data_IF_692130218039
#
_entry.id   IF_692130218039
#
_cell.length_a   1.000
_cell.length_b   1.000
_cell.length_c   1.000
_cell.angle_alpha   90.00
_cell.angle_beta   90.00
_cell.angle_gamma   90.00
#
_symmetry.space_group_name_H-M   'P 1'
#
loop_
_entity.id
_entity.type
_entity.pdbx_description
1 polymer ?
#
# COMPACT_ATOMS: atom_id res chain seq x y z
N UNK A 1 17.68 -16.61 -6.70
CA UNK A 1 17.93 -15.54 -5.94
C UNK A 1 17.65 -14.10 -6.98
N UNK A 2 16.65 -14.22 -6.38
CA UNK A 2 16.35 -12.23 -6.42
C UNK A 2 16.84 -11.11 -5.75
N UNK A 3 17.82 -11.25 -5.40
CA UNK A 3 18.43 -9.75 -4.54
C UNK A 3 17.86 -8.91 -4.95
N UNK A 4 16.95 -8.22 -4.14
CA UNK A 4 16.05 -7.15 -4.43
C UNK A 4 17.05 -5.69 -4.56
N UNK A 5 16.83 -4.94 -5.67
CA UNK A 5 17.36 -3.35 -5.91
C UNK A 5 16.16 -2.84 -4.59
N UNK A 6 16.41 -2.89 -3.65
CA UNK A 6 15.85 -2.02 -2.92
C UNK A 6 16.46 -0.84 -3.13
N UNK A 7 16.32 0.15 -3.75
CA UNK A 7 16.46 1.29 -3.10
C UNK A 7 16.34 1.44 -1.92
N UNK A 8 17.42 1.64 -1.54
CA UNK A 8 17.87 2.79 -0.06
C UNK A 8 16.84 2.79 0.70
N UNK A 9 16.23 2.08 1.37
CA UNK A 9 15.54 2.33 2.53
C UNK A 9 16.26 1.89 3.95
N UNK A 10 16.16 3.35 4.75
CA UNK A 10 17.01 3.26 6.16
C UNK A 10 18.27 3.94 6.49
N UNK A 11 17.64 5.16 6.78
CA UNK A 11 18.78 5.64 7.97
C UNK A 11 17.73 7.20 7.79
N UNK A 12 17.03 7.67 8.53
CA UNK A 12 16.48 8.71 9.44
C UNK A 12 17.61 9.08 10.30
N UNK A 13 18.17 10.09 10.82
CA UNK A 13 19.06 10.54 11.73
C UNK A 13 18.33 10.83 12.85
N UNK A 14 18.95 9.83 13.79
CA UNK A 14 18.95 10.10 15.31
C UNK A 14 18.73 11.30 15.87
N UNK A 15 17.75 11.50 16.77
CA UNK A 15 17.68 13.03 17.48
C UNK A 15 16.11 13.36 17.73
N UNK A 16 15.61 12.08 18.28
CA UNK A 16 14.33 12.83 19.05
C UNK A 16 13.90 11.73 20.68
N UNK A 17 13.60 12.40 21.78
CA UNK A 17 13.90 11.66 22.89
C UNK A 17 12.96 10.67 23.28
N UNK A 18 13.80 9.74 24.26
CA UNK A 18 13.30 8.55 25.14
C UNK A 18 11.86 8.64 25.57
N UNK A 19 10.42 8.08 24.89
CA UNK A 19 9.52 8.02 25.62
C UNK A 19 9.01 7.43 24.32
N UNK A 20 8.30 6.44 24.68
CA UNK A 20 7.38 5.27 23.46
C UNK A 20 7.86 5.32 22.19
N UNK A 21 7.91 3.94 21.83
CA UNK A 21 8.29 3.67 20.22
C UNK A 21 7.27 4.46 19.38
N UNK A 22 8.11 4.80 17.74
CA UNK A 22 7.57 6.03 16.85
C UNK A 22 7.44 4.83 15.59
N UNK A 23 6.80 3.84 16.35
CA UNK A 23 6.09 2.71 14.95
C UNK A 23 4.94 2.96 14.51
N UNK A 24 4.44 4.02 14.50
CA UNK A 24 3.26 4.42 13.78
C UNK A 24 2.93 4.17 12.12
N UNK A 25 1.78 3.32 11.34
CA UNK A 25 1.34 3.63 10.13
C UNK A 25 1.29 4.67 9.50
N UNK A 26 1.84 4.79 8.25
CA UNK A 26 1.76 6.18 7.53
C UNK A 26 1.73 5.89 6.21
N UNK A 27 0.97 6.94 5.36
CA UNK A 27 0.78 6.73 4.30
C UNK A 27 1.83 7.75 3.26
N UNK A 28 2.55 7.33 2.54
CA UNK A 28 3.69 7.85 1.90
C UNK A 28 3.76 7.62 0.15
N UNK A 29 3.55 8.82 -0.35
CA UNK A 29 3.01 8.82 -1.59
C UNK A 29 4.60 9.61 -2.31
N UNK A 30 4.53 8.23 -3.38
CA UNK A 30 5.52 9.09 -4.53
C UNK A 30 5.25 9.80 -5.47
N UNK A 31 4.83 11.09 -6.22
CA UNK A 31 4.36 11.44 -7.08
C UNK A 31 5.23 12.05 -8.48
N UNK A 32 4.89 11.43 -9.52
CA UNK A 32 5.73 12.29 -10.65
C UNK A 32 5.36 12.74 -11.49
N UNK A 33 6.22 14.21 -11.09
CA UNK A 33 5.57 15.53 -12.06
C UNK A 33 5.78 15.57 -13.75
N UNK A 34 5.25 16.26 -14.70
CA UNK A 34 5.54 16.67 -15.97
C UNK A 34 6.63 17.45 -16.04
N UNK A 35 6.48 18.51 -15.18
CA UNK A 35 8.13 19.27 -15.18
C UNK A 35 8.02 19.40 -13.71
N UNK A 36 9.32 20.87 -13.50
CA UNK A 36 9.33 21.21 -11.96
C UNK A 36 7.65 21.49 -11.06
N UNK A 37 7.00 21.10 -10.62
CA UNK A 37 6.10 20.81 -9.65
C UNK A 37 5.75 20.97 -8.19
N UNK A 38 6.82 20.54 -7.77
CA UNK A 38 6.51 20.52 -6.32
C UNK A 38 6.24 21.46 -5.52
N UNK A 39 6.15 23.10 -5.79
CA UNK A 39 5.00 23.70 -5.02
C UNK A 39 4.10 23.77 -5.55
N UNK A 40 3.35 22.63 -6.28
CA UNK A 40 2.33 22.55 -6.58
C UNK A 40 1.72 21.33 -5.78
N UNK A 41 2.46 20.23 -5.88
CA UNK A 41 2.58 19.19 -5.29
C UNK A 41 2.57 19.04 -3.69
N UNK A 42 3.55 20.08 -3.31
CA UNK A 42 3.35 20.31 -1.56
C UNK A 42 2.03 21.23 -1.45
N UNK A 43 1.81 22.53 -2.08
CA UNK A 43 0.53 22.93 -1.33
C UNK A 43 -1.03 22.18 -1.46
N UNK A 44 -1.20 20.65 -2.33
CA UNK A 44 -2.29 19.86 -2.48
C UNK A 44 -2.06 18.99 -1.04
N UNK A 45 -0.65 18.35 -1.18
CA UNK A 45 -0.05 17.95 0.16
C UNK A 45 -0.60 18.44 1.26
N UNK A 46 -0.37 19.59 1.79
CA UNK A 46 -0.13 20.53 2.94
C UNK A 46 -2.02 20.73 3.08
N UNK A 47 -2.73 21.11 2.35
CA UNK A 47 -4.05 20.79 2.10
C UNK A 47 -4.98 19.43 2.92
N UNK A 48 -4.05 18.19 2.08
CA UNK A 48 -5.13 17.29 3.10
C UNK A 48 -4.15 16.80 4.54
N UNK A 49 -2.83 17.81 5.00
CA UNK A 49 -2.66 17.15 5.77
C UNK A 49 -1.09 16.47 5.64
N UNK A 50 -0.70 16.26 4.25
CA UNK A 50 0.66 15.61 4.25
C UNK A 50 1.53 16.69 4.00
N UNK A 51 3.24 16.44 4.35
CA UNK A 51 4.35 17.20 3.97
C UNK A 51 4.97 17.05 2.64
N UNK A 52 5.03 17.47 2.19
CA UNK A 52 6.35 17.48 1.54
C UNK A 52 7.45 17.06 2.04
N UNK A 53 8.32 16.02 1.52
CA UNK A 53 9.56 15.34 1.82
C UNK A 53 10.49 16.24 1.03
N UNK A 54 11.29 17.34 1.81
CA UNK A 54 12.25 18.05 1.03
C UNK A 54 13.51 16.89 0.32
N UNK A 55 14.10 16.24 1.58
CA UNK A 55 15.19 15.34 1.42
C UNK A 55 14.92 14.80 0.00
N UNK A 56 13.71 13.75 -0.05
CA UNK A 56 13.91 12.87 -0.85
C UNK A 56 12.94 13.28 -2.47
N UNK A 57 12.78 14.72 -2.24
CA UNK A 57 12.12 15.41 -3.65
C UNK A 57 12.59 15.97 -3.94
N UNK A 58 12.75 15.90 -5.94
CA UNK A 58 13.59 16.79 -6.89
C UNK A 58 12.39 17.64 -7.67
N UNK A 59 13.34 18.73 -8.53
CA UNK A 59 12.78 19.17 -9.40
C UNK A 59 13.38 18.74 -10.54
N UNK A 60 13.83 17.57 -10.94
CA UNK A 60 14.26 16.96 -11.78
C UNK A 60 13.68 15.62 -11.83
N UNK A 61 14.23 14.88 -13.24
CA UNK A 61 13.88 13.44 -13.57
C UNK A 61 14.68 12.69 -12.42
N UNK A 62 14.43 11.46 -11.97
CA UNK A 62 15.20 10.02 -11.57
C UNK A 62 15.05 9.10 -12.36
N UNK A 63 16.57 8.71 -12.67
CA UNK A 63 16.51 7.37 -13.59
C UNK A 63 15.73 5.87 -12.74
N UNK A 64 15.59 6.05 -11.43
CA UNK A 64 15.56 5.12 -11.07
C UNK A 64 13.97 5.07 -11.09
N UNK A 65 13.15 5.80 -11.52
CA UNK A 65 11.66 5.76 -10.88
C UNK A 65 10.73 4.61 -12.50
N UNK A 66 11.15 4.54 -13.13
CA UNK A 66 10.95 3.43 -13.90
C UNK A 66 10.52 2.41 -13.74
N UNK A 67 12.10 1.72 -12.84
CA UNK A 67 12.44 0.54 -12.51
C UNK A 67 11.42 0.64 -10.80
N UNK A 68 11.10 1.59 -10.06
CA UNK A 68 10.45 1.72 -8.77
C UNK A 68 8.68 1.27 -9.03
N UNK A 69 8.40 1.97 -9.97
CA UNK A 69 6.91 1.83 -10.67
C UNK A 69 6.36 0.52 -10.85
N UNK A 70 7.55 -0.02 -12.01
CA UNK A 70 7.42 -1.52 -12.34
C UNK A 70 7.34 -2.58 -11.36
N UNK A 71 8.13 -2.38 -10.13
CA UNK A 71 8.03 -3.23 -9.16
C UNK A 71 6.74 -3.18 -8.45
N UNK A 72 6.21 -2.08 -8.52
CA UNK A 72 4.78 -1.45 -7.89
C UNK A 72 3.42 -1.48 -8.55
N UNK A 73 3.76 -2.05 -10.12
CA UNK A 73 2.75 -1.68 -11.01
C UNK A 73 1.80 -2.87 -10.83
N UNK A 74 0.32 -2.65 -11.15
CA UNK A 74 -0.77 -3.56 -10.93
C UNK A 74 -1.02 -3.75 -12.39
N UNK A 75 -2.25 -4.93 -12.78
CA UNK A 75 -2.71 -4.85 -13.89
C UNK A 75 -2.64 -4.16 -14.69
N UNK A 76 -3.46 -3.00 -14.10
CA UNK A 76 -4.25 -1.43 -14.37
C UNK A 76 -2.87 -0.71 -14.94
N UNK A 77 -1.67 -0.61 -14.97
CA UNK A 77 -0.63 0.06 -15.21
C UNK A 77 -0.36 -0.26 -16.32
N UNK A 78 -0.87 0.52 -17.33
CA UNK A 78 -0.77 0.75 -19.42
C UNK A 78 0.72 1.15 -20.04
N UNK A 79 0.77 0.47 -20.50
CA UNK A 79 2.08 1.50 -21.85
C UNK A 79 2.41 2.73 -21.35
N UNK A 80 0.83 3.31 -21.88
CA UNK A 80 0.88 5.03 -21.45
C UNK A 80 1.55 5.22 -19.97
N UNK A 81 0.77 4.90 -18.97
CA UNK A 81 1.59 5.49 -17.79
C UNK A 81 3.48 4.83 -17.83
N UNK A 82 3.55 3.98 -18.46
CA UNK A 82 4.69 3.53 -18.30
C UNK A 82 5.96 4.78 -19.08
N UNK A 83 5.37 5.19 -20.38
CA UNK A 83 5.90 5.97 -20.74
C UNK A 83 5.96 7.42 -20.35
N UNK A 84 4.87 7.80 -19.67
CA UNK A 84 4.78 8.86 -18.83
C UNK A 84 5.41 8.90 -18.06
N UNK A 85 6.00 7.68 -16.62
CA UNK A 85 7.10 7.56 -15.45
C UNK A 85 8.16 7.42 -16.91
N UNK A 86 8.52 6.86 -17.45
CA UNK A 86 9.73 7.23 -18.24
C UNK A 86 9.94 8.92 -18.81
N UNK A 87 9.17 9.28 -18.76
CA UNK A 87 8.97 10.86 -18.89
C UNK A 87 8.74 11.82 -18.43
N UNK A 88 9.12 11.32 -17.13
CA UNK A 88 8.82 12.54 -15.74
C UNK A 88 9.62 13.81 -15.52
N UNK A 89 9.39 14.87 -15.29
CA UNK A 89 10.28 15.73 -15.39
C UNK A 89 10.39 16.16 -14.02
N UNK A 90 9.82 15.47 -12.71
CA UNK A 90 9.97 15.88 -11.31
C UNK A 90 9.53 14.56 -10.40
N UNK A 91 10.12 14.62 -9.11
CA UNK A 91 9.99 13.36 -8.22
C UNK A 91 9.34 13.84 -6.43
N UNK A 92 8.20 13.95 -6.65
CA UNK A 92 7.49 14.45 -5.20
C UNK A 92 7.24 13.47 -4.14
N UNK A 93 8.02 13.54 -2.92
CA UNK A 93 7.29 12.13 -1.70
C UNK A 93 6.36 13.34 -0.73
N UNK A 94 5.07 12.93 -0.72
CA UNK A 94 3.92 13.01 0.08
C UNK A 94 4.26 12.31 1.44
N UNK A 95 4.33 13.02 2.29
CA UNK A 95 4.16 11.99 3.81
C UNK A 95 3.07 12.48 4.82
N UNK A 96 2.42 11.16 4.85
CA UNK A 96 1.39 11.62 6.22
C UNK A 96 1.14 11.69 7.34
N UNK A 97 0.52 12.60 7.90
CA UNK A 97 0.57 11.99 9.33
C UNK A 97 1.01 10.17 10.38
N UNK A 98 1.70 10.11 10.60
CA UNK A 98 1.98 8.66 11.61
C UNK A 98 0.60 8.18 12.67
N UNK A 99 0.37 7.18 12.99
CA UNK A 99 -1.17 6.86 13.81
C UNK A 99 -0.84 5.65 14.23
N UNK A 100 -1.24 5.21 15.60
CA UNK A 100 -1.01 3.98 16.71
C UNK A 100 -2.70 4.68 17.55
N UNK A 101 -3.57 3.35 17.86
CA UNK A 101 -4.41 3.45 17.64
C UNK A 101 -5.58 3.67 18.50
N UNK A 102 -6.63 3.30 17.55
CA UNK A 102 -7.55 3.29 16.64
C UNK A 102 -8.51 5.12 16.36
N UNK A 103 -9.21 5.09 15.29
CA UNK A 103 -10.19 5.64 15.13
C UNK A 103 -10.28 7.11 14.19
N UNK A 104 -8.87 7.27 13.31
CA UNK A 104 -8.36 8.06 12.50
C UNK A 104 -7.72 7.54 11.28
N UNK A 105 -8.15 5.98 11.00
CA UNK A 105 -7.31 5.44 9.57
C UNK A 105 -8.31 5.59 8.93
N UNK A 106 -9.29 5.40 8.76
CA UNK A 106 -10.15 5.66 7.33
C UNK A 106 -10.07 6.82 7.02
N UNK A 107 -10.48 7.88 7.92
CA UNK A 107 -10.57 9.18 7.44
C UNK A 107 -9.00 9.98 7.17
N UNK A 108 -7.87 9.18 7.60
CA UNK A 108 -6.54 9.69 6.78
C UNK A 108 -6.14 8.45 5.49
N UNK A 109 -6.66 7.40 5.17
CA UNK A 109 -6.48 6.86 4.25
C UNK A 109 -7.76 6.94 2.75
N UNK A 110 -8.85 7.72 3.47
CA UNK A 110 -10.02 8.75 2.94
C UNK A 110 -9.29 10.04 2.31
N UNK A 111 -8.57 10.51 2.92
CA UNK A 111 -7.55 11.94 2.53
C UNK A 111 -6.54 11.50 1.70
N UNK A 112 -6.23 10.71 2.02
CA UNK A 112 -4.57 10.19 1.21
C UNK A 112 -5.16 9.84 -0.51
N UNK A 113 -6.35 8.79 -0.71
CA UNK A 113 -6.99 8.58 -1.73
C UNK A 113 -7.78 9.69 -2.71
N UNK A 114 -8.20 10.79 -2.03
CA UNK A 114 -8.66 12.11 -2.18
C UNK A 114 -7.24 13.35 -2.56
N UNK A 115 -6.13 13.21 -2.25
CA UNK A 115 -5.12 13.74 -2.57
C UNK A 115 -4.77 12.89 -3.46
N UNK A 116 -4.41 11.87 -3.90
CA UNK A 116 -3.52 10.76 -4.97
C UNK A 116 -4.71 11.38 -6.20
N UNK A 117 -6.12 11.61 -6.18
CA UNK A 117 -6.65 12.05 -7.47
C UNK A 117 -6.45 13.61 -7.54
N UNK A 118 -6.69 14.23 -6.75
CA UNK A 118 -5.80 15.96 -6.46
C UNK A 118 -4.34 16.49 -7.11
N UNK A 119 -4.06 15.94 -7.20
CA UNK A 119 -2.31 15.69 -7.66
C UNK A 119 -2.34 14.96 -8.72
N UNK A 120 -2.79 14.09 -9.24
CA UNK A 120 -3.53 13.66 -10.98
C UNK A 120 -4.16 14.64 -12.17
N UNK A 121 -5.05 15.15 -11.35
CA UNK A 121 -6.13 16.45 -11.66
C UNK A 121 -4.81 17.71 -12.28
N UNK A 122 -4.34 17.75 -11.03
CA UNK A 122 -2.96 18.86 -11.28
C UNK A 122 -2.17 18.80 -12.05
N UNK A 123 -2.06 18.21 -13.04
CA UNK A 123 -0.92 17.19 -13.41
C UNK A 123 0.15 16.35 -13.41
N UNK A 124 0.17 15.59 -12.17
CA UNK A 124 1.01 14.27 -11.61
C UNK A 124 0.89 13.48 -13.26
N UNK A 125 1.85 13.07 -13.68
CA UNK A 125 2.05 11.92 -14.20
C UNK A 125 1.55 10.64 -13.87
N UNK A 126 2.20 10.04 -12.54
CA UNK A 126 2.33 8.89 -12.07
C UNK A 126 1.99 9.28 -10.69
N UNK A 127 1.32 8.32 -9.85
CA UNK A 127 1.69 8.30 -8.29
C UNK A 127 1.62 6.58 -8.11
N UNK A 128 2.84 6.40 -6.93
CA UNK A 128 3.01 5.35 -6.48
C UNK A 128 2.55 5.19 -4.64
N UNK A 129 2.24 4.20 -3.98
CA UNK A 129 2.03 4.06 -2.82
C UNK A 129 2.83 3.65 -1.98
N UNK A 130 4.03 4.21 -1.29
CA UNK A 130 5.27 3.82 -0.90
C UNK A 130 5.12 2.58 0.12
N UNK A 131 4.20 2.98 1.15
CA UNK A 131 3.85 2.16 2.34
C UNK A 131 2.76 0.79 2.04
N UNK A 132 2.59 0.48 0.95
CA UNK A 132 1.76 -0.88 0.69
C UNK A 132 2.43 -1.68 -1.27
N UNK A 133 3.59 -0.22 -1.56
CA UNK A 133 3.86 -0.82 -2.20
C UNK A 133 3.17 -0.99 -4.13
N UNK A 134 2.27 -0.15 -4.22
CA UNK A 134 1.16 -0.17 -5.04
C UNK A 134 1.35 0.96 -5.53
N UNK A 135 1.36 0.10 -7.48
CA UNK A 135 1.62 1.74 -8.32
C UNK A 135 -0.07 1.37 -9.52
N UNK A 136 -0.85 1.96 -8.99
CA UNK A 136 -2.36 1.58 -10.20
C UNK A 136 -2.01 2.76 -11.78
N UNK A 137 -2.62 2.17 -12.71
CA UNK A 137 -2.55 2.89 -14.25
C UNK A 137 -3.59 4.48 -13.40
N UNK A 138 -3.33 5.71 -13.78
CA UNK A 138 -3.84 6.63 -13.93
C UNK A 138 -5.37 6.33 -13.67
N UNK A 139 -6.03 6.12 -14.55
CA UNK A 139 -7.85 5.87 -14.66
C UNK A 139 -7.81 5.00 -13.50
N UNK A 140 -7.28 4.07 -12.99
CA UNK A 140 -7.50 3.45 -12.02
C UNK A 140 -7.33 3.90 -10.42
N UNK A 141 -6.05 5.16 -10.45
CA UNK A 141 -6.74 5.64 -9.37
C UNK A 141 -7.38 6.67 -9.20
N UNK A 142 -8.13 7.60 -10.43
CA UNK A 142 -9.11 8.21 -10.30
C UNK A 142 -10.34 7.67 -10.22
N UNK A 143 -10.67 6.79 -10.39
CA UNK A 143 -11.75 5.70 -10.55
C UNK A 143 -12.26 5.26 -9.24
N UNK A 144 -10.76 4.44 -8.14
CA UNK A 144 -11.44 3.88 -6.87
C UNK A 144 -11.11 5.50 -5.89
N UNK A 145 -10.79 6.52 -6.51
CA UNK A 145 -10.78 7.74 -5.44
C UNK A 145 -12.77 8.10 -5.57
N UNK A 146 -13.45 8.12 -7.17
CA UNK A 146 -14.51 8.19 -7.35
C UNK A 146 -15.07 7.07 -6.26
N UNK A 147 -15.21 6.32 -6.60
CA UNK A 147 -15.92 4.98 -5.33
C UNK A 147 -15.46 5.12 -4.04
N UNK A 148 -14.56 5.94 -3.25
CA UNK A 148 -14.05 5.78 -2.13
C UNK A 148 -13.50 4.92 -1.27
N UNK A 149 -12.82 3.80 -2.57
CA UNK A 149 -12.19 2.95 -2.22
C UNK A 149 -11.36 2.25 -2.20
N UNK A 150 -10.69 2.68 -0.49
CA UNK A 150 -9.47 2.90 0.24
C UNK A 150 -8.53 1.20 0.00
N UNK A 151 -9.41 0.03 0.08
CA UNK A 151 -8.80 -1.23 0.27
C UNK A 151 -8.30 -0.91 -1.64
N UNK A 152 -9.24 -1.29 -2.56
CA UNK A 152 -9.10 -1.38 -3.81
C UNK A 152 -7.42 -0.62 -3.94
N UNK A 153 -7.54 0.47 -3.34
CA UNK A 153 -6.41 2.00 -3.79
C UNK A 153 -5.24 0.91 -2.86
N UNK A 154 -5.26 0.79 -1.43
CA UNK A 154 -3.94 0.86 -0.66
C UNK A 154 -3.93 -0.49 -0.40
N UNK A 155 -4.63 -1.77 -1.11
CA UNK A 155 -4.14 -3.05 -0.09
C UNK A 155 -3.46 -3.86 -1.64
N UNK A 156 -2.27 -4.07 -2.07
CA UNK A 156 -1.67 -5.13 -2.37
C UNK A 156 -2.14 -6.40 -2.26
N UNK A 157 -2.45 -7.07 -3.53
CA UNK A 157 -3.12 -8.27 -2.85
C UNK A 157 -2.92 -8.93 -5.00
N UNK A 158 -2.69 -10.42 -4.66
CA UNK A 158 -1.83 -10.94 -4.10
C UNK A 158 -0.04 -10.70 -4.35
N UNK A 159 0.63 -10.85 -3.17
CA UNK A 159 1.91 -10.93 -3.23
C UNK A 159 2.74 -12.48 -3.04
N UNK A 160 3.76 -13.14 -3.90
CA UNK A 160 3.98 -14.37 -4.05
C UNK A 160 5.43 -14.31 -3.62
N UNK A 161 5.40 -15.01 -2.07
CA UNK A 161 6.85 -15.34 -1.91
C UNK A 161 7.10 -16.98 -1.66
N UNK A 162 7.24 -17.84 -2.44
CA UNK A 162 7.00 -19.31 -2.17
C UNK A 162 6.05 -19.87 -2.69
N UNK A 163 5.40 -19.98 -1.57
CA UNK A 163 4.48 -21.43 -1.06
C UNK A 163 3.57 -20.58 -0.70
N UNK A 164 3.55 -19.09 -0.52
CA UNK A 164 2.82 -18.20 0.34
C UNK A 164 2.28 -17.04 -0.63
N UNK A 165 1.37 -16.84 -0.47
CA UNK A 165 0.34 -15.92 -0.89
C UNK A 165 -0.11 -14.91 -0.09
N UNK A 166 0.12 -13.39 0.23
CA UNK A 166 -0.24 -12.25 1.27
C UNK A 166 -0.08 -11.06 0.89
N UNK A 167 -1.42 -10.29 1.40
CA UNK A 167 -1.36 -8.95 1.18
C UNK A 167 -0.19 -7.75 1.72
N UNK A 168 -0.09 -6.88 1.36
CA UNK A 168 0.50 -6.18 2.29
C UNK A 168 -0.30 -4.71 1.85
N UNK A 169 -0.73 -3.73 3.05
CA UNK A 169 -1.09 -2.13 3.40
C UNK A 169 -2.44 -2.28 4.17
N UNK A 170 -2.88 -3.23 4.64
CA UNK A 170 -4.02 -3.65 5.68
C UNK A 170 -4.13 -2.62 6.54
N UNK A 171 -2.50 -2.42 7.40
CA UNK A 171 -2.48 -1.65 8.69
C UNK A 171 -2.63 -0.06 8.05
N UNK A 172 -3.07 -0.01 7.10
CA UNK A 172 -3.31 1.86 6.96
C UNK A 172 -4.57 2.14 6.37
N UNK A 173 -5.28 0.95 6.92
CA UNK A 173 -6.68 1.20 7.61
C UNK A 173 -7.07 0.16 8.64
N UNK A 174 -6.07 0.04 9.29
CA UNK A 174 -6.51 -0.63 10.63
C UNK A 174 -6.62 -1.75 11.02
N UNK A 175 -5.89 -2.57 10.05
CA UNK A 175 -6.52 -4.12 9.62
C UNK A 175 -5.12 -5.27 9.56
N UNK A 176 -5.10 -6.45 9.95
CA UNK A 176 -4.19 -7.52 9.45
C UNK A 176 -4.35 -7.51 8.09
N UNK A 177 -3.28 -7.76 7.42
CA UNK A 177 -3.06 -8.06 6.12
C UNK A 177 -3.31 -10.08 6.30
N UNK A 178 -3.34 -10.07 5.01
CA UNK A 178 -3.82 -11.72 5.19
C UNK A 178 -3.17 -12.15 4.09
N UNK A 179 -2.89 -13.69 4.60
CA UNK A 179 -1.93 -14.80 4.22
C UNK A 179 -2.14 -15.67 4.07
N UNK A 180 -1.92 -16.63 3.04
CA UNK A 180 -2.44 -17.86 2.62
C UNK A 180 -1.20 -18.59 2.18
N UNK A 181 -0.45 -19.84 3.43
CA UNK A 181 0.23 -21.24 3.02
C UNK A 181 -0.73 -22.26 1.55
N UNK A 182 -0.05 -21.97 0.54
CA UNK A 182 -0.24 -23.59 -0.47
C UNK A 182 0.54 -24.60 -0.55
N UNK A 183 0.16 -25.95 -1.69
CA UNK A 183 0.94 -27.05 -1.52
C UNK A 183 1.86 -26.88 -2.84
N UNK A 184 2.20 -25.81 -3.59
CA UNK A 184 2.36 -25.32 -4.81
C UNK A 184 1.56 -25.63 -5.81
N UNK A 185 0.41 -26.65 -5.85
CA UNK A 185 -0.52 -25.95 -6.95
C UNK A 185 -0.76 -25.40 -7.07
N UNK A 186 -0.28 -24.59 -8.49
CA UNK A 186 0.04 -22.63 -9.20
C UNK A 186 -2.00 -23.15 -9.57
N UNK A 187 -2.74 -24.29 -10.31
CA UNK A 187 -3.92 -24.26 -10.69
C UNK A 187 -4.88 -23.67 -10.14
N UNK A 188 -4.83 -23.57 -8.81
CA UNK A 188 -5.76 -23.23 -7.70
C UNK A 188 -5.52 -21.91 -7.24
N UNK A 189 -4.71 -20.65 -7.82
CA UNK A 189 -4.20 -19.41 -7.82
C UNK A 189 -5.16 -18.58 -7.69
N UNK A 190 -6.03 -18.66 -8.53
CA UNK A 190 -7.10 -17.90 -8.55
C UNK A 190 -8.48 -18.33 -7.60
N UNK A 191 -8.48 -18.88 -7.06
CA UNK A 191 -9.30 -19.57 -6.34
C UNK A 191 -9.32 -19.38 -4.88
N UNK A 192 -7.21 -18.96 -4.47
CA UNK A 192 -6.99 -18.14 -2.82
C UNK A 192 -6.81 -16.81 -3.38
N UNK A 193 -6.96 -16.49 -4.32
CA UNK A 193 -6.71 -15.12 -4.32
C UNK A 193 -8.07 -14.51 -4.33
N UNK A 194 -9.09 -15.03 -4.78
CA UNK A 194 -10.81 -14.85 -4.16
C UNK A 194 -10.79 -15.03 -3.02
N UNK A 195 -10.48 -15.92 -2.40
CA UNK A 195 -10.59 -16.17 -0.85
C UNK A 195 -10.13 -15.04 -0.05
N UNK A 196 -8.94 -14.73 -0.66
CA UNK A 196 -7.43 -13.76 0.21
C UNK A 196 -8.50 -12.15 0.33
N UNK A 197 -9.13 -12.07 -1.61
CA UNK A 197 -9.45 -10.94 -1.44
C UNK A 197 -11.90 -10.69 -0.95
N UNK A 198 -11.85 -11.77 -0.48
CA UNK A 198 -13.30 -11.64 0.59
C UNK A 198 -13.04 -11.77 1.40
N UNK A 199 -11.75 -11.96 2.54
CA UNK A 199 -11.16 -12.13 3.73
C UNK A 199 -11.08 -10.29 4.04
N UNK A 200 -10.03 -9.72 2.49
CA UNK A 200 -9.93 -8.24 3.21
C UNK A 200 -11.12 -7.84 3.21
N UNK A 201 -12.16 -8.00 2.52
CA UNK A 201 -13.52 -7.51 1.71
C UNK A 201 -14.13 -7.01 3.06
N UNK A 202 -14.00 -8.52 4.16
CA UNK A 202 -15.14 -8.61 4.90
C UNK A 202 -14.57 -7.98 6.45
N UNK A 203 -13.12 -7.90 5.99
CA UNK A 203 -12.20 -6.97 7.24
C UNK A 203 -12.66 -5.63 7.34
N UNK A 204 -13.17 -5.00 6.25
CA UNK A 204 -12.98 -4.05 5.77
C UNK A 204 -14.78 -3.07 6.02
N UNK A 205 -15.54 -4.10 5.21
CA UNK A 205 -17.30 -3.84 5.21
C UNK A 205 -17.59 -4.35 6.65
N UNK A 206 -17.37 -5.16 7.39
CA UNK A 206 -17.98 -6.04 8.33
C UNK A 206 -16.97 -5.43 9.59
N UNK A 207 -17.49 -5.05 10.53
CA UNK A 207 -16.76 -4.89 11.75
C UNK A 207 -17.75 -5.94 12.75
N UNK A 208 -17.58 -7.25 12.85
CA UNK A 208 -17.81 -8.06 13.50
C UNK A 208 -16.09 -8.94 13.78
N UNK A 209 -15.82 -8.89 14.78
CA UNK A 209 -14.54 -9.45 15.32
C UNK A 209 -13.98 -10.51 15.07
N UNK A 210 -13.51 -11.05 14.07
CA UNK A 210 -12.77 -12.42 13.91
C UNK A 210 -11.58 -13.06 14.53
N UNK A 211 -11.86 -14.21 15.48
CA UNK A 211 -11.08 -14.97 16.74
C UNK A 211 -10.31 -15.85 15.86
N UNK A 212 -9.16 -16.19 16.11
CA UNK A 212 -8.01 -17.17 16.31
C UNK A 212 -8.77 -18.39 16.03
N UNK A 213 -8.81 -19.38 15.44
CA UNK A 213 -9.05 -20.77 15.43
C UNK A 213 -10.56 -20.77 14.86
N UNK A 214 -10.99 -19.76 14.38
CA UNK A 214 -12.73 -19.13 13.55
C UNK A 214 -12.42 -19.76 12.00
N UNK A 215 -13.16 -20.20 11.20
CA UNK A 215 -13.60 -20.83 10.03
C UNK A 215 -14.07 -19.79 9.24
N UNK A 216 -13.40 -19.42 8.16
CA UNK A 216 -14.00 -18.74 6.93
C UNK A 216 -14.08 -19.72 5.79
N UNK A 217 -15.10 -19.35 4.60
CA UNK A 217 -15.39 -20.16 3.90
C UNK A 217 -16.56 -18.86 3.02
N UNK A 218 -16.01 -19.06 1.89
CA UNK A 218 -16.73 -18.20 0.36
C UNK A 218 -18.33 -18.71 0.21
N UNK A 219 -18.41 -19.79 0.73
CA UNK A 219 -20.02 -20.21 0.69
C UNK A 219 -20.02 -21.67 1.59
N UNK A 220 -21.44 -21.77 1.91
CA UNK A 220 -22.07 -22.88 2.88
C UNK A 220 -20.80 -24.00 2.57
N UNK A 221 -21.01 -24.73 1.09
CA UNK A 221 -20.62 -25.82 0.79
C UNK A 221 -18.84 -25.76 0.51
N UNK A 222 -18.51 -24.24 0.42
CA UNK A 222 -16.84 -24.02 0.22
C UNK A 222 -16.05 -24.98 1.07
N UNK A 223 -15.14 -25.14 0.72
CA UNK A 223 -13.70 -25.31 1.50
C UNK A 223 -13.47 -24.24 3.01
N UNK A 224 -13.67 -25.26 4.61
CA UNK A 224 -13.93 -24.39 5.24
C UNK A 224 -12.10 -24.07 5.45
N UNK A 225 -11.38 -22.87 5.49
CA UNK A 225 -10.13 -22.89 6.20
C UNK A 225 -10.70 -22.30 7.70
N UNK A 226 -8.94 -22.45 8.39
CA UNK A 226 -9.23 -21.85 10.12
C UNK A 226 -8.08 -20.58 10.05
N UNK A 227 -9.06 -19.60 10.40
CA UNK A 227 -8.12 -18.41 10.60
C UNK A 227 -7.03 -18.41 11.87
N UNK A 228 -5.92 -18.17 11.28
CA UNK A 228 -4.05 -18.05 12.82
C UNK A 228 -3.93 -16.91 12.61
N UNK A 229 -3.44 -16.23 13.69
CA UNK A 229 -3.38 -14.88 14.26
C UNK A 229 -1.76 -14.80 13.86
N UNK A 230 -0.88 -14.11 13.65
CA UNK A 230 0.18 -14.16 13.35
C UNK A 230 0.74 -12.88 13.40
N UNK A 231 1.65 -12.40 14.20
CA UNK A 231 2.48 -10.84 14.07
C UNK A 231 3.25 -10.73 12.80
N UNK A 232 3.64 -9.84 12.44
CA UNK A 232 4.36 -9.13 11.60
C UNK A 232 5.57 -9.02 11.30
N UNK A 233 6.51 -10.24 10.99
CA UNK A 233 7.81 -10.45 10.76
C UNK A 233 8.48 -10.62 9.22
N UNK A 234 7.96 -10.13 8.83
CA UNK A 234 8.45 -9.86 7.18
C UNK A 234 9.40 -8.56 7.32
N UNK A 235 8.46 -7.67 7.77
CA UNK A 235 9.26 -6.10 7.67
C UNK A 235 9.90 -5.81 9.25
N UNK A 236 10.63 -5.43 9.41
CA UNK A 236 10.81 -4.77 10.90
C UNK A 236 9.98 -3.50 11.35
N UNK A 237 10.20 -3.16 12.11
CA UNK A 237 9.11 -1.96 12.89
C UNK A 237 9.04 -0.84 12.35
N UNK A 238 9.69 -0.32 11.70
CA UNK A 238 10.39 0.77 11.27
C UNK A 238 10.30 1.02 9.46
N UNK A 239 9.87 -0.30 9.27
CA UNK A 239 9.67 -0.24 7.35
C UNK A 239 8.04 0.25 7.26
N UNK A 240 7.80 0.67 6.04
CA UNK A 240 6.98 1.44 5.84
C UNK A 240 5.99 0.79 5.61
N UNK A 241 5.95 -0.77 5.17
CA UNK A 241 5.09 -1.70 5.03
C UNK A 241 4.64 -2.70 6.40
N UNK A 242 5.45 -2.36 7.29
CA UNK A 242 5.33 -2.95 8.73
C UNK A 242 3.80 -2.89 8.95
N UNK A 243 3.35 -4.04 9.47
CA UNK A 243 1.81 -4.06 10.09
C UNK A 243 2.08 -4.43 11.20
N UNK A 244 1.90 -3.26 12.08
CA UNK A 244 1.31 -3.73 13.89
C UNK A 244 0.37 -4.55 14.06
N UNK A 245 -0.58 -4.80 13.27
CA UNK A 245 -1.72 -5.62 13.58
C UNK A 245 -1.33 -6.92 13.62
N UNK A 246 -0.49 -7.01 12.26
CA UNK A 246 0.27 -8.31 12.20
C UNK A 246 -0.50 -9.36 11.29
N UNK A 247 -1.21 -10.36 10.84
CA UNK A 247 -1.89 -11.12 9.68
C UNK A 247 -2.82 -12.16 9.94
N UNK A 248 -3.67 -12.10 9.54
CA UNK A 248 -4.49 -13.56 9.27
C UNK A 248 -4.11 -14.50 8.17
N UNK A 249 -3.78 -15.38 9.00
CA UNK A 249 -3.17 -16.74 8.20
C UNK A 249 -4.53 -17.96 8.02
N UNK A 250 -4.66 -17.81 6.35
CA UNK A 250 -5.49 -18.71 6.23
C UNK A 250 -5.04 -20.53 5.89
N UNK A 251 -5.66 -21.17 6.96
CA UNK A 251 -5.06 -22.50 6.72
C UNK A 251 -5.83 -23.42 6.50
N UNK A 252 -5.78 -24.43 6.04
CA UNK A 252 -6.26 -25.97 5.14
C UNK A 252 -7.46 -26.43 6.71
#
# INVERSE_FOLDING_TARGET
MAVGHQLACGHYPAGMSDDEPLYGAQHVLCVLGAGPDLGTIGALGADAGFRLDREYSSDAPDEAMPAAFRACADATFGEDDRDAVAAHGSVGYLVGPRFLPPGTEDAVARRALALVADVLRAGAVAVKHESSLVAHGRERWLALAADGDTAGAFVRLPIRSGNLLYSTGMHLLGRPDVELAHDGDRTRVPEWVELMHALVAYQVVDDEPMADGEGFRLAPDAPRWVLRRTGCTRFEPDDLSYNPYGYWRLEP
#
